data_IF_084862814448
#
_entry.id   IF_084862814448
#
_cell.length_a   1.000
_cell.length_b   1.000
_cell.length_c   1.000
_cell.angle_alpha   90.00
_cell.angle_beta   90.00
_cell.angle_gamma   90.00
#
_symmetry.space_group_name_H-M   'P 1'
#
loop_
_entity.id
_entity.type
_entity.pdbx_description
1 polymer ?
#
# COMPACT_ATOMS: atom_id res chain seq x y z
N UNK A 1 -7.85 10.47 9.98
CA UNK A 1 -9.12 10.58 8.96
C UNK A 1 -8.19 10.71 7.28
N UNK A 2 -8.65 9.45 6.01
CA UNK A 2 -8.50 10.08 5.01
C UNK A 2 -9.60 10.34 4.59
N UNK A 3 -9.54 11.35 4.09
CA UNK A 3 -10.85 12.07 3.32
C UNK A 3 -10.51 12.07 1.62
N UNK A 4 -11.87 11.50 1.18
CA UNK A 4 -11.59 11.58 -0.81
C UNK A 4 -11.77 13.09 -1.13
N UNK A 5 -11.77 14.27 0.02
CA UNK A 5 -11.42 16.17 -0.10
C UNK A 5 -10.14 15.95 -0.88
N UNK A 6 -9.31 15.15 -0.72
CA UNK A 6 -7.76 15.26 -0.47
C UNK A 6 -7.45 14.86 -1.93
N UNK A 7 -7.97 14.38 -3.14
CA UNK A 7 -7.78 13.57 -3.97
C UNK A 7 -7.25 14.49 -5.12
N UNK A 8 -6.39 14.02 -5.56
CA UNK A 8 -6.08 14.80 -7.26
C UNK A 8 -5.59 13.59 -8.31
N UNK A 9 -5.87 12.33 -8.40
CA UNK A 9 -5.99 11.43 -9.12
C UNK A 9 -7.39 10.91 -9.42
N UNK A 10 -7.65 10.00 -10.54
CA UNK A 10 -8.49 9.45 -10.86
C UNK A 10 -7.92 7.78 -10.26
N UNK A 11 -6.78 7.55 -9.97
CA UNK A 11 -6.41 5.91 -9.80
C UNK A 11 -5.66 6.38 -8.08
N UNK A 12 -5.90 4.90 -7.64
CA UNK A 12 -5.43 4.87 -6.30
C UNK A 12 -4.59 3.76 -6.16
N UNK A 13 -3.71 3.72 -5.27
CA UNK A 13 -3.20 3.00 -4.48
C UNK A 13 -3.08 3.08 -2.93
N UNK A 14 -3.50 1.57 -2.58
CA UNK A 14 -3.86 1.57 -1.19
C UNK A 14 -2.36 0.46 -0.50
N UNK A 15 -1.64 0.84 0.23
CA UNK A 15 -0.29 0.15 0.23
C UNK A 15 -0.73 -0.12 2.36
N UNK A 16 -0.80 -1.33 2.86
CA UNK A 16 -1.29 -1.63 4.41
C UNK A 16 -0.10 -2.56 4.91
N UNK A 17 0.28 -2.09 5.98
CA UNK A 17 0.98 -3.75 6.72
C UNK A 17 0.14 -3.66 8.32
N UNK A 18 0.11 -4.86 8.69
CA UNK A 18 -0.30 -4.73 10.12
C UNK A 18 -1.13 -4.14 10.37
N UNK A 19 -1.93 -3.65 11.75
CA UNK A 19 -2.82 -3.28 11.81
C UNK A 19 -3.71 -2.03 10.96
N UNK A 20 -2.81 -1.35 10.25
CA UNK A 20 -2.78 -0.67 8.93
C UNK A 20 -3.78 -1.36 7.86
N UNK A 21 -4.27 -2.79 7.83
CA UNK A 21 -4.79 -3.22 7.10
C UNK A 21 -6.27 -2.89 6.99
N UNK A 22 -6.71 -2.96 8.17
CA UNK A 22 -8.57 -2.94 8.30
C UNK A 22 -8.27 -1.21 7.98
N UNK A 23 -7.97 -0.37 8.66
CA UNK A 23 -8.36 1.42 7.69
C UNK A 23 -7.96 1.08 6.39
N UNK A 24 -6.87 0.64 5.65
CA UNK A 24 -7.01 0.29 4.57
C UNK A 24 -8.06 0.11 3.53
N UNK A 25 -9.01 -1.27 4.48
CA UNK A 25 -10.16 -2.40 3.86
C UNK A 25 -11.27 -1.05 3.86
N UNK A 26 -11.24 -0.25 5.00
CA UNK A 26 -12.81 0.87 5.34
C UNK A 26 -12.12 1.86 3.74
N UNK A 27 -11.00 2.07 4.20
CA UNK A 27 -10.87 3.25 2.45
C UNK A 27 -11.29 2.65 1.54
N UNK A 28 -11.08 1.25 1.13
CA UNK A 28 -11.30 0.91 -0.56
C UNK A 28 -13.17 0.88 0.07
N UNK A 29 -13.69 0.52 0.77
CA UNK A 29 -15.10 0.32 0.99
C UNK A 29 -15.77 1.65 0.48
N UNK A 30 -15.25 3.00 0.71
CA UNK A 30 -15.59 4.28 0.40
C UNK A 30 -15.12 4.91 -0.69
N UNK A 31 -13.81 4.81 -0.75
CA UNK A 31 -13.33 5.50 -2.33
C UNK A 31 -13.85 5.31 -3.37
N UNK A 32 -14.22 5.98 -4.38
CA UNK A 32 -14.64 6.18 -5.59
C UNK A 32 -13.39 5.73 -6.75
N UNK A 33 -13.48 5.07 -7.67
CA UNK A 33 -12.50 4.33 -8.82
C UNK A 33 -13.26 3.87 -9.37
N UNK A 34 -12.38 3.65 -11.21
CA UNK A 34 -13.15 2.99 -12.23
C UNK A 34 -12.74 2.14 -12.04
N UNK A 35 -13.49 0.49 -12.41
CA UNK A 35 -12.92 -0.79 -12.05
C UNK A 35 -11.14 -0.68 -12.83
N UNK A 36 -10.04 -1.42 -12.14
CA UNK A 36 -9.17 -1.61 -12.63
C UNK A 36 -7.91 0.04 -12.04
N UNK A 37 -8.74 0.34 -11.48
CA UNK A 37 -7.96 1.90 -11.35
C UNK A 37 -7.29 2.26 -9.86
N UNK A 38 -8.13 1.07 -9.35
CA UNK A 38 -7.19 1.01 -7.95
C UNK A 38 -5.99 -0.14 -7.69
N UNK A 39 -5.08 0.08 -7.12
CA UNK A 39 -4.20 -0.89 -6.68
C UNK A 39 -4.25 -1.32 -4.84
N UNK A 40 -3.98 -2.37 -4.53
CA UNK A 40 -4.01 -2.65 -2.90
C UNK A 40 -2.47 -3.42 -2.97
N UNK A 41 -1.96 -2.85 -2.37
CA UNK A 41 -0.50 -3.57 -1.76
C UNK A 41 -0.53 -3.75 -0.39
N UNK A 42 -0.72 -5.53 -0.21
CA UNK A 42 -0.26 -5.94 1.59
C UNK A 42 0.71 -6.25 1.51
N UNK A 43 1.38 -5.80 2.61
CA UNK A 43 2.56 -6.29 3.16
C UNK A 43 2.39 -7.06 4.40
N UNK A 44 3.12 -8.82 4.38
CA UNK A 44 2.13 -9.25 5.76
C UNK A 44 3.63 -10.13 5.77
N UNK A 45 4.50 -10.27 7.18
CA UNK A 45 5.49 -11.49 7.26
C UNK A 45 5.32 -13.04 7.23
N UNK A 46 4.08 -13.50 6.83
CA UNK A 46 3.99 -14.76 6.14
C UNK A 46 2.72 -14.93 5.14
N UNK A 47 2.48 -16.08 4.75
CA UNK A 47 1.87 -15.88 3.99
C UNK A 47 0.14 -16.44 4.97
N UNK A 48 0.95 -16.84 6.55
CA UNK A 48 -0.58 -17.44 7.51
C UNK A 48 -1.19 -16.20 7.75
N UNK A 49 -1.06 -14.89 7.95
CA UNK A 49 -2.18 -14.61 8.12
C UNK A 49 -3.85 -14.18 6.97
N UNK A 50 -3.90 -15.19 6.63
CA UNK A 50 -4.82 -15.50 5.78
C UNK A 50 -6.53 -14.98 5.86
N UNK A 51 -6.75 -14.85 6.85
CA UNK A 51 -8.50 -14.48 7.29
C UNK A 51 -8.69 -13.06 6.70
N UNK A 52 -7.59 -11.78 7.08
CA UNK A 52 -7.71 -10.61 6.77
C UNK A 52 -6.68 -10.17 4.98
N UNK A 53 -6.20 -11.21 4.50
CA UNK A 53 -6.27 -11.16 3.26
C UNK A 53 -7.32 -12.14 2.43
N UNK A 54 -7.79 -12.78 2.47
CA UNK A 54 -9.24 -13.04 1.99
C UNK A 54 -10.23 -12.24 1.86
N UNK A 55 -10.82 -11.62 3.14
CA UNK A 55 -11.77 -10.55 3.10
C UNK A 55 -11.11 -9.44 2.18
N UNK A 56 -10.05 -9.34 2.01
CA UNK A 56 -9.33 -8.18 1.25
C UNK A 56 -9.12 -8.55 -0.29
N UNK A 57 -9.41 -9.75 -0.07
CA UNK A 57 -9.13 -10.06 -1.68
C UNK A 57 -10.32 -10.27 -2.36
N UNK A 58 -11.64 -10.79 -1.80
CA UNK A 58 -12.96 -10.52 -2.34
C UNK A 58 -13.62 -9.25 -2.14
N UNK A 59 -13.01 -8.66 -1.59
CA UNK A 59 -13.55 -6.68 -1.21
C UNK A 59 -12.99 -6.09 -2.75
N UNK A 60 -11.70 -6.80 -2.96
CA UNK A 60 -10.82 -6.06 -4.34
C UNK A 60 -11.99 -6.56 -5.39
N UNK A 61 -12.49 -7.77 -5.39
CA UNK A 61 -13.33 -8.17 -6.73
C UNK A 61 -14.20 -7.30 -6.76
N UNK A 62 -15.21 -7.12 -5.79
CA UNK A 62 -16.26 -6.53 -5.88
C UNK A 62 -16.12 -4.96 -6.37
N UNK A 63 -15.13 -4.47 -5.79
CA UNK A 63 -14.30 -3.27 -6.14
C UNK A 63 -14.06 -3.08 -7.36
N UNK A 64 -13.72 -4.12 -8.29
CA UNK A 64 -12.54 -4.15 -9.44
C UNK A 64 -11.36 -3.30 -9.11
N UNK A 65 -10.93 -3.42 -7.89
CA UNK A 65 -9.15 -3.30 -7.82
C UNK A 65 -8.69 -4.31 -7.57
N UNK A 66 -7.40 -4.30 -8.07
CA UNK A 66 -6.34 -5.28 -7.96
C UNK A 66 -5.14 -5.16 -6.59
N UNK A 67 -5.49 -6.55 -6.15
CA UNK A 67 -4.44 -7.06 -4.98
C UNK A 67 -3.25 -7.59 -5.27
N UNK A 68 -2.10 -7.09 -4.57
CA UNK A 68 -0.84 -7.39 -4.54
C UNK A 68 -0.49 -7.88 -2.82
N UNK A 69 -0.33 -9.49 -2.63
CA UNK A 69 0.31 -9.41 -1.75
C UNK A 69 2.13 -9.87 -1.45
N UNK A 70 2.79 -9.25 -0.81
CA UNK A 70 4.26 -8.71 -0.69
C UNK A 70 4.64 -9.32 0.65
N UNK A 71 4.34 -10.79 0.88
CA UNK A 71 4.81 -11.79 1.69
C UNK A 71 6.13 -11.98 1.91
N UNK A 72 6.65 -11.82 3.43
CA UNK A 72 8.34 -12.29 3.83
C UNK A 72 8.70 -11.60 5.08
N UNK A 73 9.68 -11.73 5.59
CA UNK A 73 10.13 -11.15 6.56
C UNK A 73 11.56 -10.10 5.82
N UNK A 74 11.15 -8.50 7.13
CA UNK A 74 12.29 -7.92 6.43
C UNK A 74 13.65 -8.11 6.72
N UNK A 75 14.32 -7.57 6.31
CA UNK A 75 16.18 -7.51 6.48
C UNK A 75 16.43 -6.86 7.70
N UNK A 76 17.39 -7.55 8.66
CA UNK A 76 17.48 -7.12 10.32
C UNK A 76 18.57 -5.80 9.36
N UNK A 77 18.79 -4.62 10.09
CA UNK A 77 19.50 -3.13 10.09
C UNK A 77 19.10 -2.72 8.61
N UNK A 78 18.26 -2.92 7.58
CA UNK A 78 17.83 -2.11 6.56
C UNK A 78 16.85 -1.43 6.63
N UNK A 79 16.70 -0.17 6.13
CA UNK A 79 15.72 0.33 6.61
C UNK A 79 15.17 0.47 5.00
N UNK A 80 14.19 -0.72 4.92
CA UNK A 80 13.12 -1.16 3.80
C UNK A 80 11.75 -1.66 4.39
N UNK A 81 10.77 -1.21 3.39
CA UNK A 81 9.26 -1.85 3.58
C UNK A 81 9.21 -3.23 2.90
N UNK A 82 9.95 -3.59 2.12
CA UNK A 82 9.82 -4.90 1.56
C UNK A 82 10.66 -6.19 1.96
N UNK A 83 10.27 -6.90 1.55
CA UNK A 83 10.81 -8.42 2.27
C UNK A 83 12.34 -8.38 1.68
N UNK A 84 13.45 -9.33 2.35
CA UNK A 84 14.43 -9.63 2.20
C UNK A 84 14.82 -9.74 1.13
N UNK A 85 14.56 -10.65 -0.10
CA UNK A 85 14.74 -11.01 -1.43
C UNK A 85 14.04 -10.01 -2.41
N UNK A 86 13.03 -8.94 -1.90
CA UNK A 86 12.71 -8.53 -2.86
C UNK A 86 13.35 -6.98 -3.04
N UNK A 87 13.89 -6.86 -1.44
CA UNK A 87 14.92 -5.53 -1.26
C UNK A 87 16.23 -6.02 -1.95
N UNK A 88 16.66 -6.54 -2.24
CA UNK A 88 17.78 -8.08 -2.81
C UNK A 88 18.38 -8.04 -4.10
N UNK A 89 16.36 -7.82 -4.56
CA UNK A 89 16.04 -7.78 -6.38
C UNK A 89 16.33 -6.20 -6.56
N UNK A 90 16.25 -5.24 -6.17
CA UNK A 90 16.29 -3.74 -6.17
C UNK A 90 14.74 -3.87 -6.85
N UNK A 91 13.61 -4.26 -6.05
CA UNK A 91 12.18 -4.16 -6.55
C UNK A 91 12.03 -2.39 -5.51
N UNK A 92 11.50 -1.82 -6.41
CA UNK A 92 10.65 -0.37 -5.97
C UNK A 92 9.42 -0.33 -5.99
N UNK A 93 8.50 0.07 -5.45
CA UNK A 93 7.32 0.77 -5.70
C UNK A 93 6.96 0.91 -6.58
N UNK A 94 7.75 1.70 -7.33
CA UNK A 94 6.95 2.12 -8.87
C UNK A 94 7.20 0.98 -10.05
N UNK A 95 7.82 0.16 -9.80
CA UNK A 95 8.60 -1.24 -10.43
C UNK A 95 6.86 -2.26 -10.27
N UNK A 96 6.69 -2.20 -8.99
CA UNK A 96 5.21 -2.96 -8.75
C UNK A 96 4.06 -2.46 -9.00
N UNK A 97 3.97 -0.38 -9.09
CA UNK A 97 2.85 0.10 -9.80
C UNK A 97 3.48 0.44 -10.81
N UNK A 98 3.06 0.31 -11.99
CA UNK A 98 4.19 1.45 -13.21
C UNK A 98 3.20 2.37 -13.24
N UNK A 99 1.61 3.04 -12.84
CA UNK A 99 0.97 3.70 -12.95
C UNK A 99 0.83 4.80 -11.09
N UNK A 100 2.16 4.84 -10.58
CA UNK A 100 2.19 5.22 -9.34
C UNK A 100 2.32 6.96 -9.07
N UNK A 101 2.93 7.46 -10.29
CA UNK A 101 2.57 9.06 -10.42
C UNK A 101 1.75 9.54 -10.87
N UNK A 102 0.69 8.94 -11.41
CA UNK A 102 -0.66 9.49 -11.72
C UNK A 102 -1.37 8.75 -10.81
N UNK A 103 -1.39 8.16 -9.41
CA UNK A 103 -2.11 7.76 -8.60
C UNK A 103 -2.00 8.63 -7.31
N UNK A 104 -3.16 8.81 -6.55
CA UNK A 104 -3.07 9.14 -5.03
C UNK A 104 -2.92 7.91 -4.42
N UNK A 105 -2.05 7.89 -3.39
CA UNK A 105 -0.92 6.83 -2.68
C UNK A 105 -1.85 7.42 -1.09
N UNK A 106 -2.35 5.65 -0.63
CA UNK A 106 -2.88 5.92 0.67
C UNK A 106 -1.68 5.10 1.34
N UNK A 107 -1.22 5.15 2.78
CA UNK A 107 -0.28 4.52 3.34
C UNK A 107 -0.03 4.37 5.21
N UNK A 108 -0.48 2.76 5.27
CA UNK A 108 -1.20 2.95 6.31
C UNK A 108 -0.54 1.82 7.10
N UNK A 109 0.23 1.39 8.71
CA UNK A 109 1.34 0.92 9.04
C UNK A 109 1.93 1.69 10.02
N UNK A 110 2.95 0.32 10.58
CA UNK A 110 3.55 0.90 11.75
C UNK A 110 4.96 2.35 11.14
N UNK A 111 5.14 3.45 11.77
CA UNK A 111 5.91 4.56 11.51
C UNK A 111 7.32 4.08 11.12
N UNK A 112 8.11 3.19 11.38
CA UNK A 112 9.56 3.27 10.25
C UNK A 112 8.84 2.21 9.15
N UNK A 113 8.26 1.49 9.16
CA UNK A 113 7.42 0.89 7.67
C UNK A 113 6.71 2.04 6.87
N UNK A 114 5.99 2.72 7.56
CA UNK A 114 5.64 3.76 6.58
C UNK A 114 6.38 4.74 5.89
N UNK A 115 7.24 5.19 6.91
CA UNK A 115 8.64 6.07 6.58
C UNK A 115 9.22 5.90 5.26
N UNK A 116 9.48 4.47 5.26
CA UNK A 116 10.17 3.30 4.62
C UNK A 116 9.72 3.53 3.11
N UNK A 117 8.11 3.21 3.24
CA UNK A 117 7.44 3.32 1.67
C UNK A 117 6.87 4.80 1.67
N UNK A 118 7.02 5.97 2.01
CA UNK A 118 6.66 7.11 1.95
C UNK A 118 8.37 7.20 0.70
N UNK A 119 9.40 6.78 1.44
CA UNK A 119 10.50 7.64 0.65
C UNK A 119 10.90 6.61 -0.30
N UNK A 120 9.92 5.57 -0.53
CA UNK A 120 10.20 4.49 -1.84
C UNK A 120 9.18 5.42 -3.03
N UNK A 121 8.20 5.94 -2.57
CA UNK A 121 7.68 6.51 -3.53
C UNK A 121 7.55 7.93 -3.62
N UNK A 122 8.44 8.56 -3.32
CA UNK A 122 9.11 9.70 -3.57
C UNK A 122 10.06 9.93 -4.58
N UNK A 123 11.09 8.52 -4.05
CA UNK A 123 12.50 8.22 -5.20
C UNK A 123 11.56 7.76 -6.30
N UNK A 124 10.47 7.13 -6.30
CA UNK A 124 9.67 7.03 -7.80
C UNK A 124 8.53 8.33 -8.33
N UNK A 125 9.35 9.13 -7.96
CA UNK A 125 8.57 10.78 -8.67
C UNK A 125 7.33 10.71 -8.43
N UNK A 126 6.83 10.27 -7.00
CA UNK A 126 5.65 10.98 -6.70
C UNK A 126 5.77 12.06 -6.06
N UNK A 127 4.68 13.12 -6.49
CA UNK A 127 4.25 14.47 -5.38
C UNK A 127 3.59 14.42 -4.56
N UNK A 128 4.53 14.69 -3.10
CA UNK A 128 4.07 15.41 -1.59
C UNK A 128 2.30 15.35 -1.70
N UNK A 129 2.05 15.89 -2.39
CA UNK A 129 0.45 16.29 -2.27
C UNK A 129 -0.11 14.71 -2.69
N UNK A 130 0.48 13.98 -3.30
CA UNK A 130 -0.67 12.52 -3.59
C UNK A 130 0.16 11.78 -2.84
N UNK A 131 0.75 11.71 -1.74
CA UNK A 131 1.07 11.00 -0.89
C UNK A 131 0.28 11.17 0.74
N UNK A 132 -0.61 10.29 0.70
CA UNK A 132 -1.16 10.23 2.28
C UNK A 132 -0.86 9.01 2.91
N UNK A 133 -0.72 9.52 4.06
CA UNK A 133 -0.34 8.12 4.85
C UNK A 133 -0.69 8.58 6.54
N UNK A 134 -1.19 7.63 7.40
CA UNK A 134 -1.21 7.58 8.51
C UNK A 134 -0.56 6.33 9.70
N UNK A 135 0.58 7.25 10.36
CA UNK A 135 1.55 6.27 11.11
C UNK A 135 0.88 5.65 12.34
N UNK A 136 0.92 4.68 12.62
CA UNK A 136 0.92 4.35 14.13
C UNK A 136 2.14 3.77 15.18
N UNK A 137 2.43 4.37 15.94
CA UNK A 137 3.47 3.86 16.97
C UNK A 137 2.49 2.85 18.11
N UNK A 138 3.28 2.05 17.74
CA UNK A 138 3.57 0.70 19.24
C UNK A 138 4.92 -0.04 19.31
#
# INVERSE_FOLDING_TARGET
MFTENARTSPRVVLIAAGIGVAPIRSLLETVSFAPGHATVLLRSHSVGDTYLVDELTDLCRLRGAQLRVIAGKRPKGVSTWLPADAAKAGITLKKIVPELTSSDIYICGPRPWTDAVVRDARSGGVPKKQIHYERFDW
#
